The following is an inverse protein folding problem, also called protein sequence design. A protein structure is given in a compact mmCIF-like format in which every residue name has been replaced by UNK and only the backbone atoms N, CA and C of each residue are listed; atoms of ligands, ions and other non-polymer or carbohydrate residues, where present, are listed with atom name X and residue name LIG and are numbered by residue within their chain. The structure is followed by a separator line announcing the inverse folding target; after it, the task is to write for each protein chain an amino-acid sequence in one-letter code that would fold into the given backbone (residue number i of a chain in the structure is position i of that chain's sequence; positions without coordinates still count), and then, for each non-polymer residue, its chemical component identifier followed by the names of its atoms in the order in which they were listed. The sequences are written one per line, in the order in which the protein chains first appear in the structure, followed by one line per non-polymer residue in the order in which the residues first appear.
data_IF_327374736607
#
_entry.id   IF_327374736607
#
_cell.length_a   1.000
_cell.length_b   1.000
_cell.length_c   1.000
_cell.angle_alpha   90.00
_cell.angle_beta   90.00
_cell.angle_gamma   90.00
#
_symmetry.space_group_name_H-M   'P 1'
#
loop_
_entity.id
_entity.type
_entity.pdbx_description
1 polymer ?
#
# COMPACT_ATOMS: atom_id res chain seq x y z
N UNK A 1 -3.77 -34.53 22.04
CA UNK A 1 -2.42 -34.14 22.52
C UNK A 1 -2.54 -32.83 22.36
N UNK A 2 -2.79 -31.74 23.09
CA UNK A 2 -2.22 -30.32 22.97
C UNK A 2 -0.66 -30.23 22.78
N UNK A 3 -0.29 -29.89 21.97
CA UNK A 3 1.36 -29.36 22.40
C UNK A 3 1.79 -28.50 23.08
N UNK A 4 2.56 -28.06 24.20
CA UNK A 4 2.83 -27.21 25.17
C UNK A 4 3.33 -26.07 23.97
N UNK A 5 2.70 -25.03 23.63
CA UNK A 5 3.08 -24.02 22.61
C UNK A 5 3.61 -23.04 23.50
N UNK A 6 5.02 -22.97 23.59
CA UNK A 6 6.18 -22.12 24.71
C UNK A 6 5.59 -20.73 23.98
N UNK A 7 5.09 -19.68 25.16
CA UNK A 7 4.51 -18.44 25.31
C UNK A 7 5.26 -17.47 24.48
N UNK A 8 4.78 -16.43 23.74
CA UNK A 8 5.12 -15.87 22.99
C UNK A 8 6.21 -15.00 23.92
N UNK A 9 7.54 -14.60 23.62
CA UNK A 9 8.71 -13.98 23.73
C UNK A 9 7.99 -12.29 24.23
N UNK A 10 8.67 -11.75 25.67
CA UNK A 10 8.18 -10.89 26.23
C UNK A 10 7.95 -10.04 25.26
N UNK A 11 7.32 -8.79 24.42
CA UNK A 11 7.55 -7.76 23.57
C UNK A 11 6.89 -7.91 22.57
N UNK A 12 6.55 -9.31 21.97
CA UNK A 12 6.44 -9.71 20.96
C UNK A 12 5.06 -8.65 20.70
N UNK A 13 3.62 -8.51 21.46
CA UNK A 13 2.35 -7.81 21.36
C UNK A 13 2.84 -6.88 20.67
N UNK A 14 4.06 -5.69 21.41
CA UNK A 14 4.60 -4.26 21.04
C UNK A 14 4.55 -4.09 19.97
N UNK A 15 5.68 -5.16 19.67
CA UNK A 15 6.52 -5.11 18.51
C UNK A 15 4.87 -5.61 17.06
N UNK A 16 4.41 -6.14 16.95
CA UNK A 16 2.93 -6.30 16.37
C UNK A 16 2.44 -5.33 16.21
N UNK A 17 2.19 -4.88 17.38
CA UNK A 17 1.33 -3.44 17.26
C UNK A 17 2.00 -2.21 16.79
N UNK A 18 3.40 -2.54 17.07
CA UNK A 18 4.09 -1.19 16.72
C UNK A 18 4.53 -1.46 15.03
N UNK A 19 4.50 -2.39 14.79
CA UNK A 19 4.96 -2.36 12.88
C UNK A 19 3.26 -2.44 12.34
N UNK A 20 2.51 -2.84 12.82
CA UNK A 20 0.94 -2.68 12.19
C UNK A 20 0.62 -1.36 12.00
N UNK A 21 0.61 -0.66 13.45
CA UNK A 21 0.74 1.04 12.99
C UNK A 21 1.61 2.00 12.36
N UNK A 22 2.93 1.13 12.13
CA UNK A 22 3.37 2.17 11.16
C UNK A 22 3.43 2.10 9.50
N UNK A 23 2.29 0.49 9.52
CA UNK A 23 1.64 0.01 7.91
C UNK A 23 0.69 0.71 8.25
N UNK A 24 -0.38 0.95 8.96
CA UNK A 24 -1.38 1.96 9.27
C UNK A 24 -0.76 3.54 8.45
N UNK A 25 -0.08 3.75 9.46
CA UNK A 25 0.33 5.48 8.98
C UNK A 25 0.61 5.42 7.34
N UNK A 26 1.63 4.52 7.01
CA UNK A 26 1.63 4.84 5.58
C UNK A 26 0.37 4.11 4.71
N UNK A 27 -0.15 3.79 4.72
CA UNK A 27 -1.34 3.22 3.87
C UNK A 27 -2.46 4.70 4.03
N UNK A 28 -2.87 4.94 5.08
CA UNK A 28 -3.84 6.34 5.78
C UNK A 28 -2.73 7.33 4.41
N UNK A 29 -1.90 7.86 4.56
CA UNK A 29 -1.03 8.83 4.05
C UNK A 29 -0.99 8.63 2.40
N UNK A 30 -1.09 7.56 1.77
CA UNK A 30 -1.33 6.94 0.71
C UNK A 30 -2.92 7.25 0.55
N UNK A 31 -4.10 7.41 1.26
CA UNK A 31 -4.90 6.80 1.02
C UNK A 31 -5.27 8.62 0.83
N UNK A 32 -5.08 9.23 1.99
CA UNK A 32 -5.46 10.27 1.86
C UNK A 32 -4.43 11.88 1.31
N UNK A 33 -3.30 11.09 0.82
CA UNK A 33 -2.33 12.01 0.71
C UNK A 33 -1.73 11.67 -0.98
N UNK A 34 -1.74 10.37 -1.12
CA UNK A 34 -0.61 9.92 -2.29
C UNK A 34 -1.55 9.73 -3.51
N UNK A 35 -1.19 9.46 -4.91
CA UNK A 35 -1.64 9.18 -6.11
C UNK A 35 -0.50 7.95 -6.37
N UNK A 36 -1.18 7.33 -7.70
CA UNK A 36 -0.55 6.22 -8.33
C UNK A 36 0.55 6.47 -9.01
N UNK A 37 1.22 7.70 -9.46
CA UNK A 37 2.37 8.61 -9.24
C UNK A 37 3.36 8.22 -8.41
N UNK A 38 3.20 8.09 -6.60
CA UNK A 38 3.64 7.70 -6.17
C UNK A 38 4.35 6.26 -6.00
N UNK A 39 3.41 5.14 -6.85
CA UNK A 39 4.15 3.70 -7.09
C UNK A 39 5.49 3.77 -7.68
N UNK A 40 6.31 2.91 -7.62
CA UNK A 40 8.08 2.93 -7.78
C UNK A 40 7.28 2.56 -9.45
N UNK A 41 8.12 2.48 -10.54
CA UNK A 41 8.25 2.29 -11.91
C UNK A 41 8.01 1.43 -12.30
N UNK A 42 8.51 0.00 -11.37
CA UNK A 42 8.48 -1.61 -11.70
C UNK A 42 6.70 -1.80 -11.13
N UNK A 43 6.45 -1.23 -10.67
CA UNK A 43 4.67 -1.68 -10.39
C UNK A 43 4.30 -0.63 -11.35
N UNK A 44 4.28 0.49 -11.79
CA UNK A 44 3.34 1.48 -12.80
C UNK A 44 3.79 0.62 -14.18
N UNK A 45 4.86 0.41 -14.68
CA UNK A 45 4.83 -0.56 -15.97
C UNK A 45 4.25 -2.25 -15.92
N UNK A 46 3.92 -2.29 -14.75
CA UNK A 46 3.41 -4.04 -14.92
C UNK A 46 2.35 -3.98 -15.82
N UNK A 47 2.34 -5.11 -16.82
CA UNK A 47 1.85 -4.88 -17.75
C UNK A 47 0.03 -5.83 -17.54
N UNK A 48 0.34 -6.65 -16.25
CA UNK A 48 -1.33 -6.85 -15.73
C UNK A 48 -2.35 -5.99 -15.39
N UNK A 49 -1.52 -4.84 -14.69
CA UNK A 49 -2.17 -3.90 -13.71
C UNK A 49 -2.17 -2.47 -14.31
N UNK A 50 -3.37 -1.61 -14.02
CA UNK A 50 -2.93 -0.36 -14.47
C UNK A 50 -2.30 -0.11 -13.14
N UNK A 51 -1.44 0.93 -13.17
CA UNK A 51 -1.06 2.03 -11.81
C UNK A 51 -2.07 2.38 -10.46
N UNK A 52 -3.23 2.91 -11.32
CA UNK A 52 -4.84 3.19 -10.20
C UNK A 52 -4.97 1.82 -9.90
N UNK A 53 -5.04 0.97 -10.20
CA UNK A 53 -5.88 -0.60 -9.95
C UNK A 53 -4.52 -1.06 -8.85
N UNK A 54 -3.47 -1.33 -9.21
CA UNK A 54 -2.33 -1.10 -8.04
C UNK A 54 -2.05 -0.36 -7.07
N UNK A 55 -2.34 0.94 -7.05
CA UNK A 55 -2.47 1.81 -6.01
C UNK A 55 -3.38 1.22 -5.11
N UNK A 56 -4.63 1.24 -5.78
CA UNK A 56 -5.75 0.62 -4.80
C UNK A 56 -5.75 -0.85 -4.16
N UNK A 57 -5.17 -1.49 -4.71
CA UNK A 57 -5.02 -2.63 -4.06
C UNK A 57 -3.92 -2.69 -3.20
N UNK A 58 -2.87 -2.03 -3.09
CA UNK A 58 -1.94 -1.40 -2.24
C UNK A 58 -2.10 -1.06 -1.45
N UNK A 59 -3.21 -0.21 -1.27
CA UNK A 59 -3.99 0.71 0.65
C UNK A 59 -4.70 -0.60 0.58
N UNK A 60 -5.47 -1.46 -0.02
CA UNK A 60 -7.05 -1.80 0.63
C UNK A 60 -6.15 -3.23 0.95
N UNK A 61 -5.23 -4.11 0.49
CA UNK A 61 -4.35 -5.37 1.18
C UNK A 61 -3.33 -4.58 2.42
N UNK A 62 -3.07 -3.57 2.27
CA UNK A 62 -2.16 -2.85 3.46
C UNK A 62 -2.96 -2.35 4.66
N UNK A 63 -3.85 -2.32 4.91
CA UNK A 63 -5.05 -2.03 5.80
C UNK A 63 -5.98 -2.99 6.30
N UNK A 64 -6.06 -4.49 5.24
CA UNK A 64 -6.82 -5.89 5.38
C UNK A 64 -6.02 -6.84 6.65
N UNK A 65 -4.47 -6.17 6.37
CA UNK A 65 -3.57 -6.59 7.03
C UNK A 65 -3.53 -6.28 8.43
N UNK A 66 -3.09 -5.20 8.73
CA UNK A 66 -3.16 -4.24 9.75
C UNK A 66 -4.52 -4.93 10.47
N UNK A 67 -5.58 -4.92 9.82
CA UNK A 67 -7.05 -5.18 10.64
C UNK A 67 -6.72 -6.80 11.25
N UNK A 68 -5.92 -7.47 10.16
CA UNK A 68 -5.84 -9.27 10.51
C UNK A 68 -4.82 -8.66 12.01
N UNK A 69 -3.77 -8.49 12.12
CA UNK A 69 -3.01 -7.98 13.51
C UNK A 69 -3.64 -7.83 14.27
N UNK A 70 -4.21 -6.63 14.46
CA UNK A 70 -5.17 -6.53 15.73
C UNK A 70 -6.16 -7.65 15.70
N UNK A 71 -6.42 -8.43 14.94
CA UNK A 71 -7.84 -8.89 15.60
C UNK A 71 -7.28 -10.90 15.47
N UNK A 72 -6.32 -11.23 14.39
CA UNK A 72 -5.83 -12.83 14.44
C UNK A 72 -4.28 -12.43 14.39
N UNK A 73 -3.89 -11.88 15.45
CA UNK A 73 -2.40 -11.69 15.80
C UNK A 73 -0.99 -12.68 15.20
N UNK A 74 -1.87 -13.90 15.44
CA UNK A 74 -1.07 -15.02 14.49
C UNK A 74 -1.15 -14.99 13.15
N UNK A 75 -2.24 -14.53 12.61
CA UNK A 75 -2.18 -14.54 10.72
C UNK A 75 -1.63 -13.47 10.63
N UNK A 76 -2.11 -12.15 10.84
CA UNK A 76 -1.35 -10.70 10.73
C UNK A 76 0.18 -10.73 10.88
N UNK A 77 0.42 -11.68 11.59
CA UNK A 77 2.08 -11.18 12.07
C UNK A 77 2.51 -11.78 10.79
N UNK A 78 2.39 -13.28 10.55
CA UNK A 78 2.70 -13.75 9.31
C UNK A 78 2.51 -12.67 8.03
N UNK A 79 1.57 -12.52 7.90
CA UNK A 79 0.97 -11.26 6.19
C UNK A 79 2.25 -10.16 6.73
N UNK A 80 2.21 -9.92 7.88
CA UNK A 80 3.08 -8.27 7.77
C UNK A 80 4.69 -9.09 7.52
N UNK A 81 4.91 -9.86 8.21
CA UNK A 81 6.33 -10.21 7.83
C UNK A 81 6.42 -10.83 6.44
N UNK A 82 5.61 -10.94 5.53
CA UNK A 82 5.84 -11.47 4.47
C UNK A 82 5.56 -10.20 3.61
N UNK A 83 4.94 -9.18 4.07
CA UNK A 83 4.70 -8.04 3.47
C UNK A 83 6.09 -6.33 3.37
N UNK A 84 6.43 -6.67 5.03
CA UNK A 84 7.74 -5.99 4.73
C UNK A 84 9.07 -6.73 4.12
N UNK A 85 9.10 -8.08 4.05
CA UNK A 85 9.92 -8.68 3.16
C UNK A 85 9.41 -8.37 1.30
N UNK A 86 8.17 -8.24 1.03
CA UNK A 86 8.14 -7.52 -0.09
C UNK A 86 8.47 -6.07 -0.34
N UNK A 87 7.90 -5.18 0.54
CA UNK A 87 8.56 -3.56 0.99
C UNK A 87 10.31 -3.85 0.73
N UNK A 88 10.94 -4.45 1.64
CA UNK A 88 12.29 -4.43 1.35
C UNK A 88 13.03 -4.47 -0.08
N UNK A 89 12.57 -6.32 -0.39
CA UNK A 89 12.87 -6.39 -1.75
C UNK A 89 12.62 -5.44 -2.85
N UNK A 90 11.31 -4.61 -2.38
CA UNK A 90 10.96 -3.42 -3.67
C UNK A 90 11.93 -2.51 -3.12
N UNK A 91 11.93 -1.42 -2.47
CA UNK A 91 13.04 -0.67 -1.77
C UNK A 91 14.47 -0.98 -2.17
N UNK A 92 15.03 -2.20 -2.12
CA UNK A 92 16.32 -2.59 -2.89
C UNK A 92 16.63 -2.59 -4.10
N UNK A 93 15.23 -3.06 -4.77
CA UNK A 93 15.28 -2.81 -6.35
C UNK A 93 15.28 -0.71 -6.60
N UNK A 94 14.30 0.08 -5.75
CA UNK A 94 14.57 1.32 -6.50
C UNK A 94 16.03 2.03 -5.77
N UNK A 95 16.83 1.79 -4.56
CA UNK A 95 17.78 1.71 -4.52
C UNK A 95 19.05 1.70 -5.31
N UNK A 96 18.88 0.39 -6.37
CA UNK A 96 19.77 0.13 -7.70
C UNK A 96 19.43 0.90 -8.46
N UNK A 97 17.62 1.27 -9.11
CA UNK A 97 17.44 2.07 -9.87
C UNK A 97 17.57 4.00 -9.57
N UNK A 98 18.20 4.01 -8.46
CA UNK A 98 18.64 5.50 -8.22
C UNK A 98 17.65 6.76 -7.93
N UNK A 99 16.04 5.82 -6.95
CA UNK A 99 14.88 6.74 -6.71
C UNK A 99 15.31 7.86 -5.96
N UNK A 100 15.20 8.63 -5.87
CA UNK A 100 15.07 9.78 -4.90
C UNK A 100 13.85 9.61 -3.21
N UNK A 101 12.81 8.88 -3.67
CA UNK A 101 11.84 8.74 -3.02
C UNK A 101 11.36 7.32 -3.39
N UNK A 102 11.27 6.66 -1.96
CA UNK A 102 9.94 5.37 -1.98
C UNK A 102 8.72 5.94 -2.51
N UNK A 103 8.12 6.83 -2.31
CA UNK A 103 6.63 7.01 -2.66
C UNK A 103 5.76 6.70 -1.29
N UNK A 104 6.17 5.48 -0.39
CA UNK A 104 5.91 4.68 0.62
C UNK A 104 5.04 5.84 1.88
N UNK A 105 4.61 6.96 1.73
CA UNK A 105 3.80 7.99 2.90
C UNK A 105 3.30 8.96 1.49
N UNK A 106 3.43 8.78 0.01
CA UNK A 106 3.39 9.48 -0.98
C UNK A 106 4.13 10.22 -1.26
N UNK A 107 3.58 11.76 -2.19
CA UNK A 107 4.78 12.66 -2.66
C UNK A 107 5.18 13.40 -1.68
N UNK A 108 4.09 13.84 -0.85
CA UNK A 108 4.01 15.27 0.33
C UNK A 108 5.12 14.76 1.20
N UNK A 109 5.33 13.46 1.37
CA UNK A 109 6.71 13.19 2.37
C UNK A 109 7.68 12.16 2.01
N UNK A 110 8.55 13.04 1.36
CA UNK A 110 10.06 12.36 0.39
C UNK A 110 10.90 11.92 1.22
N UNK A 111 10.68 10.44 1.00
CA UNK A 111 11.53 9.20 2.32
C UNK A 111 12.72 8.81 1.23
N UNK A 112 13.79 8.62 1.35
CA UNK A 112 14.86 8.15 0.52
C UNK A 112 14.43 6.65 0.65
N UNK A 113 15.35 5.82 -0.11
CA UNK A 113 14.63 4.79 0.06
C UNK A 113 15.28 3.45 0.49
N UNK A 114 16.41 4.50 1.24
CA UNK A 114 17.60 3.53 2.14
C UNK A 114 16.98 3.69 3.62
N UNK A 115 16.12 4.90 3.99
CA UNK A 115 15.86 5.26 5.22
C UNK A 115 15.01 4.26 5.76
N UNK A 116 13.54 4.29 4.86
CA UNK A 116 12.31 3.36 4.64
C UNK A 116 12.36 2.05 4.97
N UNK A 117 13.86 1.25 4.15
CA UNK A 117 14.47 0.25 4.24
C UNK A 117 14.47 0.06 5.60
N UNK A 118 15.60 0.77 6.32
CA UNK A 118 16.34 0.33 7.60
C UNK A 118 15.03 0.62 8.60
N UNK A 119 13.69 1.00 8.38
CA UNK A 119 12.98 1.35 9.47
C UNK A 119 12.14 0.05 9.45
N UNK A 120 11.90 -0.45 7.89
CA UNK A 120 11.03 -1.63 7.48
C UNK A 120 11.77 -3.06 7.86
N UNK A 121 13.28 -3.12 7.20
CA UNK A 121 13.93 -4.48 8.43
C UNK A 121 14.08 -4.36 9.72
N UNK A 122 14.26 -3.00 10.55
CA UNK A 122 14.03 -3.25 12.11
C UNK A 122 12.70 -3.33 12.65
N UNK A 123 11.66 -3.41 11.84
CA UNK A 123 10.02 -3.89 12.54
C UNK A 123 10.07 -5.10 12.23
N UNK A 124 10.87 -5.68 10.62
CA UNK A 124 10.44 -6.93 10.22
C UNK A 124 11.34 -7.61 11.43
N UNK A 125 12.77 -7.64 11.62
CA UNK A 125 13.74 -7.85 12.82
C UNK A 125 12.82 -8.26 13.86
N UNK A 126 12.31 -7.28 14.17
CA UNK A 126 11.78 -7.37 15.71
C UNK A 126 10.51 -8.28 16.00
N UNK A 127 9.99 -8.41 14.50
CA UNK A 127 8.92 -9.57 14.34
C UNK A 127 9.45 -10.93 14.32
N UNK A 128 10.53 -11.02 14.02
CA UNK A 128 11.33 -12.30 13.60
C UNK A 128 11.79 -12.81 14.84
N UNK A 129 12.27 -12.06 15.29
CA UNK A 129 13.51 -12.22 16.31
C UNK A 129 12.42 -12.62 18.26
N UNK A 130 11.49 -11.64 17.88
CA UNK A 130 10.30 -11.77 18.63
C UNK A 130 9.10 -13.05 19.09
N UNK A 131 9.53 -13.60 17.68
CA UNK A 131 8.16 -14.67 16.84
C UNK A 131 6.64 -14.07 16.94
N UNK A 132 7.15 -13.41 16.47
CA UNK A 132 5.35 -12.60 16.98
C UNK A 132 4.20 -13.13 16.29
N UNK A 133 4.49 -14.53 15.56
CA UNK A 133 3.35 -15.50 14.94
C UNK A 133 3.02 -16.42 16.05
N UNK A 134 3.85 -16.35 16.91
CA UNK A 134 3.31 -17.63 18.56
C UNK A 134 2.32 -16.58 19.19
N UNK A 135 1.83 -14.96 19.24
CA UNK A 135 1.20 -14.43 20.03
C UNK A 135 -0.54 -15.09 20.19
N UNK A 136 -0.74 -15.35 21.10
CA UNK A 136 -2.06 -16.06 21.20
C UNK A 136 -3.02 -15.08 20.90
N UNK A 137 -3.95 -16.32 20.33
CA UNK A 137 -5.26 -15.51 20.41
C UNK A 137 -6.15 -15.08 21.61
N UNK A 138 -6.33 -13.56 21.56
CA UNK A 138 -7.28 -12.89 22.75
C UNK A 138 -8.63 -13.40 22.11
N UNK A 139 -9.23 -14.97 22.00
CA UNK A 139 -10.54 -15.29 22.05
C UNK A 139 -10.89 -15.02 20.01
N UNK A 140 -11.09 -15.94 19.98
CA UNK A 140 -11.50 -16.16 18.74
C UNK A 140 -13.03 -15.24 18.10
N UNK A 141 -13.29 -14.33 18.22
CA UNK A 141 -13.90 -13.21 17.36
C UNK A 141 -14.58 -13.81 16.03
N UNK A 142 -15.62 -13.76 15.78
CA UNK A 142 -16.34 -14.46 14.77
C UNK A 142 -15.75 -13.37 13.50
N UNK A 143 -15.10 -14.21 12.20
CA UNK A 143 -14.66 -12.98 11.44
C UNK A 143 -15.83 -12.60 10.36
N UNK A 144 -17.12 -13.17 10.59
CA UNK A 144 -18.16 -12.56 9.91
C UNK A 144 -18.53 -11.27 10.48
N UNK A 145 -18.43 -10.90 11.60
CA UNK A 145 -18.73 -9.36 12.04
C UNK A 145 -17.21 -8.38 11.62
N UNK A 146 -16.19 -9.13 10.75
CA UNK A 146 -15.52 -8.38 10.22
C UNK A 146 -15.71 -7.87 8.67
N UNK A 147 -16.58 -8.83 7.62
CA UNK A 147 -16.83 -8.66 6.38
C UNK A 147 -17.04 -7.17 6.02
N UNK A 148 -17.85 -6.26 7.12
CA UNK A 148 -18.30 -5.34 6.54
C UNK A 148 -17.21 -4.07 6.64
N UNK A 149 -15.84 -4.35 7.56
CA UNK A 149 -14.57 -3.68 7.45
C UNK A 149 -13.91 -3.73 6.91
N UNK A 150 -13.87 -4.99 6.26
CA UNK A 150 -13.08 -5.74 5.02
C UNK A 150 -13.44 -5.52 3.81
N UNK A 151 -14.63 -5.61 3.75
CA UNK A 151 -14.96 -4.70 2.49
C UNK A 151 -15.23 -3.12 2.43
N UNK A 152 -15.39 -2.13 3.77
CA UNK A 152 -14.77 -0.91 3.26
C UNK A 152 -13.77 -0.37 3.47
N UNK A 153 -12.58 -1.46 3.78
CA UNK A 153 -11.25 -1.16 3.33
C UNK A 153 -11.09 -1.38 1.85
N UNK A 154 -11.62 -2.39 1.56
CA UNK A 154 -11.21 -2.65 0.08
C UNK A 154 -11.77 -1.74 -1.11
N UNK A 155 -12.99 -1.63 -0.26
CA UNK A 155 -13.87 -0.45 -1.70
C UNK A 155 -13.94 0.96 -1.66
N UNK A 156 -13.82 1.17 -0.25
CA UNK A 156 -12.93 2.83 -0.49
C UNK A 156 -12.55 3.55 -1.40
N UNK A 157 -11.42 2.39 -1.27
CA UNK A 157 -9.75 3.39 -2.33
C UNK A 157 -10.96 3.76 -3.70
N UNK A 158 -11.56 2.57 -4.40
CA UNK A 158 -12.01 3.00 -5.50
C UNK A 158 -13.63 4.28 -5.21
N UNK A 159 -14.07 4.42 -4.48
CA UNK A 159 -14.84 5.41 -4.13
C UNK A 159 -13.85 6.94 -4.26
N UNK A 160 -12.99 6.28 -3.44
CA UNK A 160 -11.74 8.15 -3.44
C UNK A 160 -11.27 8.33 -4.48
N UNK A 161 -10.51 7.53 -5.10
CA UNK A 161 -10.55 7.74 -6.31
C UNK A 161 -10.64 7.48 -7.34
N UNK A 162 -11.49 8.44 -8.51
CA UNK A 162 -11.81 8.06 -10.04
C UNK A 162 -11.08 8.46 -10.94
N UNK A 163 -10.77 7.59 -11.90
CA UNK A 163 -9.96 7.59 -13.07
C UNK A 163 -10.26 9.24 -13.94
N UNK A 164 -9.61 9.86 -14.45
CA UNK A 164 -10.04 10.83 -15.33
C UNK A 164 -10.25 10.16 -16.88
N UNK A 165 -11.38 10.33 -17.47
CA UNK A 165 -11.28 10.04 -18.47
C UNK A 165 -11.24 10.77 -19.77
N UNK A 166 -9.84 10.58 -20.33
CA UNK A 166 -9.91 10.77 -21.65
C UNK A 166 -10.25 10.81 -23.07
N UNK A 167 -11.32 11.52 -23.82
CA UNK A 167 -11.88 11.24 -25.04
C UNK A 167 -10.11 11.94 -25.92
N UNK A 168 -9.92 11.47 -26.73
CA UNK A 168 -9.80 11.63 -27.90
C UNK A 168 -10.48 12.20 -29.11
N UNK A 169 -10.84 13.59 -29.47
CA UNK A 169 -11.55 13.78 -30.49
C UNK A 169 -10.44 14.19 -31.86
N UNK A 170 -11.01 13.23 -32.72
CA UNK A 170 -9.81 13.31 -34.06
C UNK A 170 -11.03 14.18 -35.30
N UNK A 171 -10.20 15.40 -35.52
CA UNK A 171 -11.14 15.87 -36.39
C UNK A 171 -10.57 15.39 -37.64
N UNK A 172 -11.70 14.94 -38.53
CA UNK A 172 -11.59 14.15 -39.71
C UNK A 172 -11.72 15.07 -41.13
N UNK A 173 -11.77 16.17 -40.57
CA UNK A 173 -11.55 16.90 -41.66
C UNK A 173 -10.01 17.68 -41.91
N UNK A 174 -9.15 17.70 -40.67
CA UNK A 174 -7.91 18.20 -40.28
C UNK A 174 -6.97 17.57 -39.98
N UNK A 175 -7.13 15.73 -39.46
CA UNK A 175 -6.19 15.01 -38.99
C UNK A 175 -5.89 15.81 -37.42
N UNK A 176 -6.30 16.49 -37.02
CA UNK A 176 -5.96 17.27 -35.96
C UNK A 176 -6.45 17.05 -34.50
N UNK A 177 -5.60 16.23 -33.84
CA UNK A 177 -6.13 15.52 -32.65
C UNK A 177 -6.22 16.32 -31.75
N UNK A 178 -7.85 16.57 -31.08
CA UNK A 178 -7.61 17.42 -30.01
C UNK A 178 -8.42 16.07 -28.59
N UNK A 179 -7.30 16.66 -27.95
CA UNK A 179 -7.52 15.62 -26.06
C UNK A 179 -8.41 16.39 -25.32
N UNK A 180 -9.73 16.04 -25.11
CA UNK A 180 -10.50 16.01 -24.06
C UNK A 180 -10.16 15.46 -22.72
N UNK A 181 -9.20 15.99 -21.87
CA UNK A 181 -9.33 15.41 -20.39
C UNK A 181 -10.80 15.45 -19.74
N UNK A 182 -11.02 14.90 -19.32
CA UNK A 182 -12.65 15.00 -18.58
C UNK A 182 -11.99 14.64 -17.27
N UNK A 183 -11.68 15.44 -16.47
CA UNK A 183 -11.47 16.05 -14.75
C UNK A 183 -12.05 15.63 -13.96
N UNK A 184 -13.83 16.19 -14.35
CA UNK A 184 -14.70 16.48 -13.10
C UNK A 184 -14.96 15.28 -12.47
N UNK A 185 -14.40 13.77 -12.83
CA UNK A 185 -14.37 13.14 -12.25
C UNK A 185 -13.02 12.76 -10.81
N UNK A 186 -12.20 13.31 -11.28
CA UNK A 186 -10.74 12.51 -10.70
C UNK A 186 -10.34 13.56 -9.42
N UNK A 187 -10.32 13.10 -8.37
CA UNK A 187 -9.55 13.87 -7.14
C UNK A 187 -8.36 13.65 -7.43
N UNK A 188 -7.19 13.94 -8.50
CA UNK A 188 -6.68 14.62 -8.87
C UNK A 188 -5.92 16.18 -8.69
N UNK A 189 -6.65 17.01 -7.94
CA UNK A 189 -7.37 18.69 -8.37
C UNK A 189 -5.45 19.39 -8.29
N UNK A 190 -4.33 18.54 -8.04
CA UNK A 190 -3.21 19.35 -7.72
C UNK A 190 -2.19 18.72 -8.87
N UNK A 191 -3.05 18.38 -9.98
CA UNK A 191 -2.02 17.98 -11.22
C UNK A 191 -2.14 19.30 -12.19
N UNK A 192 -0.89 19.61 -12.91
CA UNK A 192 -0.72 20.57 -14.32
C UNK A 192 -0.94 19.47 -15.40
N UNK A 193 -1.57 19.58 -16.50
CA UNK A 193 -1.41 18.81 -17.66
C UNK A 193 -0.17 18.61 -17.80
N UNK A 194 0.65 19.57 -18.04
CA UNK A 194 2.68 19.20 -18.16
C UNK A 194 2.74 18.29 -17.67
N UNK A 195 2.36 17.61 -16.68
CA UNK A 195 2.65 16.15 -16.09
C UNK A 195 2.39 14.98 -16.40
N UNK A 196 1.63 15.05 -17.58
CA UNK A 196 0.82 13.82 -17.93
C UNK A 196 1.40 13.69 -19.88
N UNK A 197 2.04 14.70 -19.97
CA UNK A 197 2.50 14.73 -21.37
C UNK A 197 3.80 13.40 -21.81
N UNK A 198 3.63 13.02 -22.46
CA UNK A 198 4.29 11.75 -22.88
C UNK A 198 4.69 10.46 -21.89
N UNK A 199 3.40 10.48 -20.51
CA UNK A 199 3.45 9.38 -19.94
C UNK A 199 2.09 8.45 -20.23
N UNK A 200 2.31 7.29 -20.89
CA UNK A 200 0.94 6.31 -20.49
C UNK A 200 0.36 6.66 -19.52
N UNK A 201 -0.72 6.25 -19.76
CA UNK A 201 -1.70 6.62 -18.21
C UNK A 201 -2.29 5.27 -18.69
#
# INVERSE_FOLDING_TARGET
MTTPTTPAPSGARHILTLAALWVAAGALFKLFAGTPADLPPTIQEFPLLRPAWSFRLAIGIELSIVILAFMRPRCGAKLLILMFIAFDLLLMQMMQSGDSSCGCFGSKVPIEPWMMMAIDSTLLAGLVLRRSWRVGPEEFKPITKLVPLFALVLIYPWFKFKEATVTINVDEGTGKETLVVDTEGADWHHFTPSQWQGKMI
#
